data_IF_672055987771
#
_entry.id   IF_672055987771
#
_cell.length_a   1.000
_cell.length_b   1.000
_cell.length_c   1.000
_cell.angle_alpha   90.00
_cell.angle_beta   90.00
_cell.angle_gamma   90.00
#
_symmetry.space_group_name_H-M   'P 1'
#
loop_
_entity.id
_entity.type
_entity.pdbx_description
1 polymer ?
#
# COMPACT_ATOMS: atom_id res chain seq x y z
N UNK A 1 -27.53 35.93 -12.60
CA UNK A 1 -27.36 36.04 -14.00
C UNK A 1 -25.82 35.75 -14.39
N UNK A 2 -25.52 34.00 -14.21
CA UNK A 2 -23.96 34.38 -14.70
C UNK A 2 -24.21 32.82 -15.65
N UNK A 3 -23.60 32.78 -16.64
CA UNK A 3 -24.06 31.37 -17.84
C UNK A 3 -23.44 30.44 -17.78
N UNK A 4 -24.04 29.15 -17.89
CA UNK A 4 -23.90 28.10 -18.23
C UNK A 4 -23.55 27.86 -19.86
N UNK A 5 -21.91 27.20 -20.16
CA UNK A 5 -22.07 27.66 -21.51
C UNK A 5 -21.96 25.70 -21.54
N UNK A 6 -22.66 24.92 -21.82
CA UNK A 6 -23.00 25.32 -23.21
C UNK A 6 -22.49 24.36 -24.80
N UNK A 7 -23.21 22.80 -24.50
CA UNK A 7 -23.13 22.09 -25.75
C UNK A 7 -24.31 21.73 -25.85
N UNK A 8 -25.13 21.91 -26.32
CA UNK A 8 -26.35 21.83 -27.01
C UNK A 8 -25.95 20.53 -28.13
N UNK A 9 -26.67 19.92 -28.23
CA UNK A 9 -28.66 19.87 -28.48
C UNK A 9 -28.34 18.26 -28.95
N UNK A 10 -30.00 18.09 -28.14
CA UNK A 10 -31.17 17.29 -28.68
C UNK A 10 -31.14 16.25 -29.57
N UNK A 11 -31.08 15.12 -28.89
CA UNK A 11 -31.80 13.87 -29.98
C UNK A 11 -31.06 12.53 -29.60
N UNK A 12 -31.63 11.43 -28.77
CA UNK A 12 -31.34 10.51 -29.50
C UNK A 12 -30.54 9.50 -28.08
N UNK A 13 -30.62 9.00 -26.70
CA UNK A 13 -29.89 8.34 -25.48
C UNK A 13 -28.75 7.91 -25.91
N UNK A 14 -27.70 8.16 -26.22
CA UNK A 14 -26.43 7.28 -26.21
C UNK A 14 -26.86 6.87 -24.67
N UNK A 15 -27.01 5.18 -24.87
CA UNK A 15 -27.00 3.88 -24.37
C UNK A 15 -25.29 4.29 -24.19
N UNK A 16 -24.23 4.76 -23.56
CA UNK A 16 -23.16 4.09 -22.69
C UNK A 16 -23.46 3.22 -21.73
N UNK A 17 -23.49 2.19 -22.66
CA UNK A 17 -23.67 0.48 -22.53
C UNK A 17 -22.52 -0.11 -23.02
N UNK A 18 -21.25 -0.19 -21.63
CA UNK A 18 -21.59 -2.05 -21.58
C UNK A 18 -20.89 -2.61 -22.91
N UNK A 19 -21.04 -2.04 -24.12
CA UNK A 19 -20.15 -2.83 -24.83
C UNK A 19 -18.86 -3.85 -24.84
N UNK A 20 -19.00 -4.75 -24.79
CA UNK A 20 -17.66 -5.50 -23.80
C UNK A 20 -17.62 -6.54 -22.76
N UNK A 21 -18.62 -6.17 -21.65
CA UNK A 21 -18.69 -6.97 -20.25
C UNK A 21 -19.54 -7.85 -20.37
N UNK A 22 -19.20 -8.96 -20.22
CA UNK A 22 -20.05 -10.27 -20.91
C UNK A 22 -20.37 -10.71 -22.56
N UNK A 23 -19.49 -10.07 -22.86
CA UNK A 23 -19.72 -10.09 -24.20
C UNK A 23 -19.02 -12.02 -24.23
N UNK A 24 -19.59 -12.95 -25.76
CA UNK A 24 -19.04 -14.41 -25.83
C UNK A 24 -17.15 -14.24 -26.27
N UNK A 25 -16.92 -15.10 -25.23
CA UNK A 25 -14.91 -15.25 -24.86
C UNK A 25 -14.29 -14.22 -24.34
N UNK A 26 -15.25 -12.67 -23.45
CA UNK A 26 -14.39 -11.81 -22.89
C UNK A 26 -14.04 -12.24 -21.37
N UNK A 27 -15.06 -13.76 -20.76
CA UNK A 27 -14.59 -14.14 -20.04
C UNK A 27 -14.82 -13.17 -18.39
N UNK A 28 -15.49 -12.27 -18.75
CA UNK A 28 -16.16 -10.95 -17.96
C UNK A 28 -17.31 -11.13 -17.43
N UNK A 29 -18.24 -11.10 -16.40
CA UNK A 29 -19.39 -11.07 -15.71
C UNK A 29 -19.33 -9.60 -15.13
N UNK A 30 -20.80 -9.12 -15.79
CA UNK A 30 -21.09 -7.50 -14.59
C UNK A 30 -21.76 -7.69 -13.53
N UNK A 31 -20.91 -7.31 -12.81
CA UNK A 31 -21.19 -7.20 -10.77
C UNK A 31 -21.65 -5.60 -10.91
N UNK A 32 -23.42 -6.00 -10.53
CA UNK A 32 -23.99 -4.97 -10.64
C UNK A 32 -24.16 -4.00 -11.66
N UNK A 33 -24.97 -3.15 -11.00
CA UNK A 33 -25.47 -1.44 -12.48
C UNK A 33 -24.02 -1.03 -12.81
N UNK A 34 -22.84 -0.85 -13.58
CA UNK A 34 -22.03 -0.60 -13.85
C UNK A 34 -20.10 -0.84 -13.40
N UNK A 35 -20.18 -1.96 -13.16
CA UNK A 35 -19.07 -2.30 -13.40
C UNK A 35 -18.89 -4.11 -13.24
N UNK A 36 -18.06 -4.55 -13.66
CA UNK A 36 -17.57 -5.92 -14.04
C UNK A 36 -16.35 -6.25 -13.77
N UNK A 37 -16.19 -7.77 -13.35
CA UNK A 37 -15.33 -8.63 -12.92
C UNK A 37 -15.22 -10.09 -14.17
N UNK A 38 -13.39 -10.30 -13.52
CA UNK A 38 -13.44 -11.81 -14.75
C UNK A 38 -13.93 -12.67 -13.65
N UNK A 39 -13.99 -13.93 -15.03
CA UNK A 39 -14.70 -15.24 -13.91
C UNK A 39 -13.09 -16.13 -13.47
N UNK A 40 -14.04 -16.86 -12.25
CA UNK A 40 -13.00 -17.52 -11.32
C UNK A 40 -11.80 -17.99 -12.90
N UNK A 41 -10.01 -17.61 -12.08
CA UNK A 41 -9.40 -18.02 -12.83
C UNK A 41 -8.90 -17.42 -13.93
N UNK A 42 -9.35 -15.86 -14.43
CA UNK A 42 -9.40 -15.27 -15.46
C UNK A 42 -9.22 -13.89 -14.94
N UNK A 43 -8.07 -13.11 -15.09
CA UNK A 43 -7.57 -11.69 -14.70
C UNK A 43 -7.45 -10.75 -16.73
N UNK A 44 -7.49 -9.27 -15.91
CA UNK A 44 -7.70 -8.60 -17.33
C UNK A 44 -6.75 -8.40 -18.08
N UNK A 45 -6.75 -8.47 -19.32
CA UNK A 45 -5.45 -8.96 -20.53
C UNK A 45 -4.72 -7.84 -20.51
N UNK A 46 -5.47 -6.73 -20.43
CA UNK A 46 -4.50 -5.34 -20.59
C UNK A 46 -4.59 -4.50 -19.42
N UNK A 47 -3.55 -3.68 -18.60
CA UNK A 47 -3.93 -2.45 -18.05
C UNK A 47 -4.87 -1.26 -18.56
N UNK A 48 -5.45 -0.78 -20.18
CA UNK A 48 -6.04 -0.27 -20.77
C UNK A 48 -7.25 -0.56 -20.22
N UNK A 49 -7.92 0.64 -19.63
CA UNK A 49 -9.13 0.95 -19.14
C UNK A 49 -10.98 0.72 -20.08
N UNK A 50 -9.77 0.59 -20.95
CA UNK A 50 -11.16 0.28 -22.18
C UNK A 50 -11.72 -0.91 -22.99
N UNK A 51 -10.61 -2.28 -22.51
CA UNK A 51 -11.12 -3.41 -22.48
C UNK A 51 -11.66 -4.38 -22.10
N UNK A 52 -12.54 -5.17 -21.72
CA UNK A 52 -13.11 -5.99 -20.93
C UNK A 52 -12.66 -7.33 -21.04
N UNK A 53 -11.82 -7.63 -21.39
CA UNK A 53 -11.56 -8.90 -21.95
C UNK A 53 -10.40 -9.55 -20.96
N UNK A 54 -10.90 -10.37 -20.18
CA UNK A 54 -10.18 -11.39 -19.31
C UNK A 54 -9.33 -12.60 -19.98
N UNK A 55 -8.20 -12.32 -19.87
CA UNK A 55 -6.95 -14.10 -20.17
C UNK A 55 -7.29 -15.21 -19.69
N UNK A 56 -7.04 -16.22 -19.70
CA UNK A 56 -6.73 -17.06 -18.82
C UNK A 56 -5.33 -16.69 -18.54
N UNK A 57 -5.07 -16.72 -17.30
CA UNK A 57 -3.78 -16.64 -16.46
C UNK A 57 -2.77 -17.39 -16.88
N UNK A 58 -2.44 -17.40 -18.00
CA UNK A 58 -0.84 -17.75 -18.72
C UNK A 58 0.32 -17.62 -17.89
N UNK A 59 0.12 -16.73 -16.36
CA UNK A 59 0.92 -16.52 -15.82
C UNK A 59 1.17 -18.19 -14.79
N UNK A 60 -0.01 -18.57 -15.14
CA UNK A 60 0.30 -20.35 -14.83
C UNK A 60 1.36 -20.91 -15.36
N UNK A 61 2.07 -20.49 -15.58
CA UNK A 61 3.46 -20.98 -15.66
C UNK A 61 3.75 -21.57 -14.23
N UNK A 62 3.60 -22.86 -13.93
CA UNK A 62 4.44 -23.23 -12.48
C UNK A 62 5.45 -23.46 -12.10
N UNK A 63 5.26 -22.03 -11.48
CA UNK A 63 6.90 -21.47 -10.85
C UNK A 63 5.96 -21.58 -9.32
N UNK A 64 6.89 -22.88 -8.46
CA UNK A 64 6.69 -22.89 -7.04
C UNK A 64 7.06 -21.34 -6.30
N UNK A 65 6.08 -20.19 -6.39
CA UNK A 65 6.64 -19.42 -5.99
C UNK A 65 5.09 -18.59 -5.92
N UNK A 66 4.60 -19.65 -4.83
CA UNK A 66 3.40 -18.41 -4.10
C UNK A 66 3.69 -18.01 -3.26
N UNK A 67 3.04 -17.28 -3.19
CA UNK A 67 3.16 -15.83 -2.44
C UNK A 67 3.63 -16.60 -0.72
N UNK A 68 3.84 -16.51 0.14
CA UNK A 68 4.83 -17.28 1.41
C UNK A 68 3.55 -17.04 2.29
N UNK A 69 3.45 -18.31 2.19
CA UNK A 69 2.19 -18.40 3.43
C UNK A 69 2.58 -18.59 4.98
N UNK A 70 2.21 -18.70 5.88
CA UNK A 70 2.61 -18.74 7.29
C UNK A 70 3.27 -20.22 7.74
N UNK A 71 4.03 -20.19 8.21
CA UNK A 71 4.73 -21.19 8.65
C UNK A 71 3.69 -22.08 9.34
N UNK A 72 2.85 -21.27 10.60
CA UNK A 72 2.26 -21.96 11.55
C UNK A 72 1.04 -22.34 10.81
N UNK A 73 0.29 -23.60 11.47
CA UNK A 73 -1.32 -23.80 11.22
C UNK A 73 -2.25 -22.91 11.72
N UNK A 74 -2.99 -22.37 10.84
CA UNK A 74 -4.81 -21.88 11.35
C UNK A 74 -5.81 -22.61 11.99
N UNK A 75 -5.45 -22.54 13.61
CA UNK A 75 -6.42 -22.99 13.92
C UNK A 75 -7.53 -22.29 15.16
N UNK A 76 -8.33 -22.98 15.84
CA UNK A 76 -8.89 -22.44 16.66
C UNK A 76 -8.56 -21.55 17.69
N UNK A 77 -6.81 -21.31 18.15
CA UNK A 77 -5.87 -20.68 18.83
C UNK A 77 -5.86 -19.53 18.55
N UNK A 78 -5.20 -19.14 17.01
CA UNK A 78 -4.99 -18.43 16.49
C UNK A 78 -6.26 -17.46 15.69
N UNK A 79 -7.19 -18.49 15.97
CA UNK A 79 -8.42 -17.07 15.22
C UNK A 79 -8.41 -15.87 15.59
N UNK A 80 -9.03 -15.08 14.49
CA UNK A 80 -8.63 -13.58 14.82
C UNK A 80 -7.24 -12.77 15.06
N UNK A 81 -6.24 -13.82 14.97
CA UNK A 81 -4.63 -13.68 15.29
C UNK A 81 -4.25 -13.04 13.36
N UNK A 82 -3.32 -12.14 13.59
CA UNK A 82 -2.92 -11.14 12.11
C UNK A 82 -1.26 -11.65 12.33
N UNK A 83 -0.90 -12.08 11.04
CA UNK A 83 0.45 -12.37 10.78
C UNK A 83 1.20 -11.78 9.66
N UNK A 84 2.07 -11.10 10.11
CA UNK A 84 3.14 -10.52 9.13
C UNK A 84 4.00 -11.95 8.72
N UNK A 85 4.20 -12.06 6.98
CA UNK A 85 5.18 -13.08 6.83
C UNK A 85 6.42 -11.95 5.88
N UNK A 86 7.15 -11.90 6.34
CA UNK A 86 8.35 -11.12 5.44
C UNK A 86 8.51 -11.72 3.85
N UNK A 87 8.74 -10.48 3.22
CA UNK A 87 9.15 -11.01 1.59
C UNK A 87 10.55 -11.84 1.60
N UNK A 88 11.34 -12.94 1.26
CA UNK A 88 12.49 -13.31 1.17
C UNK A 88 13.63 -12.70 0.52
N UNK A 89 13.30 -11.38 0.08
CA UNK A 89 14.41 -10.26 0.19
C UNK A 89 14.54 -9.48 1.04
N UNK A 90 13.70 -9.65 2.22
CA UNK A 90 13.95 -8.68 3.29
C UNK A 90 13.37 -7.50 3.21
N UNK A 91 12.24 -7.10 1.93
CA UNK A 91 11.55 -6.00 1.92
C UNK A 91 10.89 -6.12 2.70
N UNK A 92 10.38 -5.28 3.75
CA UNK A 92 9.40 -5.17 4.22
C UNK A 92 7.96 -4.34 3.74
N UNK A 93 7.93 -4.37 2.53
CA UNK A 93 7.07 -3.39 1.61
C UNK A 93 6.17 -4.90 0.15
N UNK A 94 7.06 -5.71 0.70
CA UNK A 94 6.74 -6.66 -0.10
C UNK A 94 6.23 -8.16 0.68
N UNK A 95 6.45 -7.43 2.46
CA UNK A 95 5.50 -8.66 3.21
C UNK A 95 4.13 -8.51 3.19
N UNK A 96 3.61 -10.02 3.74
CA UNK A 96 2.51 -9.91 3.39
C UNK A 96 1.72 -10.16 4.31
N UNK A 97 0.41 -9.96 4.60
CA UNK A 97 -0.46 -9.76 6.20
C UNK A 97 -1.81 -10.93 5.89
N UNK A 98 -1.86 -11.83 6.63
CA UNK A 98 -2.62 -12.74 7.18
C UNK A 98 -3.14 -13.02 7.98
N UNK A 99 -4.63 -12.94 7.67
CA UNK A 99 -5.29 -13.06 9.14
C UNK A 99 -6.13 -14.80 9.17
N UNK A 100 -6.04 -15.45 10.35
CA UNK A 100 -6.40 -16.36 10.47
C UNK A 100 -8.13 -16.73 11.20
N UNK A 101 -8.68 -17.21 10.05
CA UNK A 101 -10.32 -17.20 10.59
C UNK A 101 -10.66 -18.76 11.32
N UNK A 102 -9.58 -19.36 12.04
CA UNK A 102 -10.15 -20.50 12.81
C UNK A 102 -9.76 -21.93 12.16
N UNK A 103 -9.90 -21.76 10.61
CA UNK A 103 -10.04 -23.13 9.65
C UNK A 103 -9.09 -22.98 9.01
N UNK A 104 -8.38 -21.41 8.25
CA UNK A 104 -6.85 -21.36 7.08
C UNK A 104 -6.66 -19.69 7.01
N UNK A 105 -5.37 -19.78 6.86
CA UNK A 105 -4.67 -18.30 6.80
C UNK A 105 -5.72 -17.80 5.37
N UNK A 106 -5.72 -16.23 5.36
CA UNK A 106 -6.36 -15.67 4.28
C UNK A 106 -5.77 -14.15 4.29
N UNK A 107 -5.17 -14.08 3.14
CA UNK A 107 -4.49 -12.93 2.70
C UNK A 107 -5.33 -12.09 3.21
N UNK A 108 -4.70 -10.64 3.74
CA UNK A 108 -5.75 -9.57 4.17
C UNK A 108 -5.41 -7.89 3.23
N UNK A 109 -5.02 -8.08 1.93
CA UNK A 109 -4.17 -7.07 0.97
C UNK A 109 -4.52 -5.81 1.54
N UNK A 110 -4.16 -4.76 1.60
CA UNK A 110 -3.90 -3.41 1.87
C UNK A 110 -4.31 -3.32 3.81
N UNK A 111 -4.70 -4.37 4.32
CA UNK A 111 -5.01 -4.19 5.74
C UNK A 111 -3.71 -3.00 6.39
N UNK A 112 -2.79 -3.27 6.26
CA UNK A 112 -1.69 -2.42 6.84
C UNK A 112 -1.59 -0.52 6.36
N UNK A 113 -2.19 -0.88 4.76
CA UNK A 113 -2.92 0.87 5.09
C UNK A 113 -4.40 1.47 5.97
N UNK A 114 -5.06 0.57 5.90
CA UNK A 114 -6.28 1.02 6.67
C UNK A 114 -5.86 0.77 8.28
N UNK A 115 -4.56 0.15 8.28
CA UNK A 115 -4.61 0.36 10.66
C UNK A 115 -3.53 1.82 9.90
N UNK A 116 -2.35 1.66 9.18
CA UNK A 116 -1.74 3.53 9.27
C UNK A 116 -2.92 4.98 9.32
N UNK A 117 -3.55 4.29 8.67
CA UNK A 117 -4.77 5.82 8.24
C UNK A 117 -5.77 5.51 9.38
N UNK A 118 -6.28 4.38 10.12
CA UNK A 118 -6.83 4.88 11.25
C UNK A 118 -5.85 5.16 12.73
N UNK A 119 -4.54 5.32 12.72
CA UNK A 119 -3.72 5.95 13.54
C UNK A 119 -3.45 7.23 12.99
N UNK A 120 -3.91 7.62 11.68
CA UNK A 120 -4.04 9.55 11.15
C UNK A 120 -2.67 9.27 10.33
N UNK A 121 -1.96 8.50 9.80
CA UNK A 121 -1.04 8.04 8.94
C UNK A 121 -1.20 8.31 7.68
N UNK A 122 -0.58 8.64 6.41
CA UNK A 122 -1.24 9.10 5.35
C UNK A 122 -0.63 7.77 3.99
N UNK A 123 0.47 6.68 4.54
CA UNK A 123 0.54 5.43 4.68
C UNK A 123 0.86 4.45 5.01
N UNK A 124 0.94 3.29 4.53
CA UNK A 124 2.03 2.11 5.00
C UNK A 124 2.93 2.00 4.10
N UNK A 125 4.08 1.31 4.45
CA UNK A 125 5.25 0.34 3.35
C UNK A 125 4.84 -0.79 3.50
N UNK A 126 4.78 -1.51 4.70
CA UNK A 126 4.13 -2.64 4.53
C UNK A 126 4.19 -2.79 6.16
N UNK A 127 5.21 -4.19 6.55
CA UNK A 127 4.36 -5.00 7.94
C UNK A 127 6.07 -5.68 8.15
N UNK A 128 6.28 -5.86 9.22
CA UNK A 128 7.46 -6.75 10.03
C UNK A 128 6.72 -7.22 11.26
N UNK A 129 7.61 -8.62 11.36
CA UNK A 129 7.33 -9.60 11.94
C UNK A 129 6.68 -9.04 13.21
N UNK A 130 5.24 -9.67 13.86
CA UNK A 130 4.46 -8.90 14.77
C UNK A 130 3.26 -8.28 14.32
N UNK A 131 2.74 -7.32 15.35
CA UNK A 131 1.94 -6.43 15.32
C UNK A 131 1.71 -5.09 14.28
N UNK A 132 3.15 -5.03 13.99
CA UNK A 132 3.78 -3.62 13.31
C UNK A 132 3.54 -3.06 12.41
N UNK A 133 2.92 -2.14 11.85
CA UNK A 133 3.27 -1.63 10.46
C UNK A 133 4.28 -0.77 10.32
N UNK A 134 4.66 -0.62 9.49
CA UNK A 134 5.39 0.57 8.88
C UNK A 134 4.79 1.40 8.66
N UNK A 135 4.73 2.34 8.83
CA UNK A 135 3.75 3.76 8.53
C UNK A 135 4.23 5.07 8.54
N UNK A 136 3.60 6.25 7.94
CA UNK A 136 4.28 7.47 7.89
C UNK A 136 3.34 8.66 7.09
N UNK A 137 3.91 9.67 7.36
CA UNK A 137 3.09 10.78 6.89
C UNK A 137 3.11 11.58 5.30
N UNK A 138 3.67 10.88 4.74
CA UNK A 138 4.08 11.16 3.32
C UNK A 138 3.92 10.73 2.25
N UNK A 139 4.13 10.80 0.83
CA UNK A 139 3.49 10.02 -0.42
C UNK A 139 4.25 8.60 -0.20
N UNK A 140 4.40 8.00 0.66
CA UNK A 140 5.08 6.76 0.29
C UNK A 140 5.81 6.45 -1.37
N UNK A 141 6.12 7.19 -1.95
CA UNK A 141 6.75 7.02 -3.10
C UNK A 141 7.97 6.81 -3.48
N UNK A 142 8.30 5.58 -4.02
CA UNK A 142 9.87 4.83 -4.15
C UNK A 142 10.74 6.11 -4.27
N UNK A 143 11.92 6.24 -3.73
CA UNK A 143 12.89 6.86 -3.58
C UNK A 143 13.78 6.59 -4.78
N UNK A 144 14.32 7.16 -5.73
CA UNK A 144 14.74 6.55 -6.97
C UNK A 144 16.46 6.70 -7.02
N UNK A 145 16.71 7.28 -5.48
CA UNK A 145 18.33 7.24 -5.90
C UNK A 145 19.04 6.80 -4.61
N UNK A 146 20.09 5.91 -4.50
CA UNK A 146 21.44 6.11 -3.31
C UNK A 146 21.73 7.22 -2.66
N UNK A 147 21.31 8.51 -2.88
CA UNK A 147 21.62 9.79 -2.60
C UNK A 147 20.29 9.99 -1.27
N UNK A 148 20.30 9.25 -0.58
CA UNK A 148 19.29 9.42 0.19
C UNK A 148 19.39 10.92 1.57
N UNK A 149 19.21 12.07 1.12
CA UNK A 149 19.09 13.43 1.66
C UNK A 149 17.91 13.68 2.59
N UNK A 150 18.00 13.34 3.50
CA UNK A 150 16.66 13.54 4.45
C UNK A 150 16.44 15.30 4.07
N UNK A 151 15.63 15.83 4.29
CA UNK A 151 15.62 17.41 3.99
C UNK A 151 14.78 17.78 4.79
N UNK A 152 14.87 18.41 5.91
CA UNK A 152 14.36 19.72 6.89
C UNK A 152 13.05 20.24 6.51
N UNK A 153 11.54 19.94 6.42
CA UNK A 153 10.51 20.22 5.78
C UNK A 153 10.34 21.83 6.87
N UNK A 154 10.76 21.33 8.19
CA UNK A 154 10.71 22.59 9.28
C UNK A 154 11.40 21.95 10.35
N UNK A 155 11.69 23.16 11.56
CA UNK A 155 12.64 22.34 12.89
C UNK A 155 11.98 21.33 13.36
N UNK A 156 10.96 20.85 13.44
CA UNK A 156 10.38 19.51 13.82
C UNK A 156 10.08 18.45 12.92
N UNK A 157 10.49 18.92 11.58
CA UNK A 157 9.67 17.48 10.55
C UNK A 157 10.31 17.44 9.72
N UNK A 158 11.20 16.02 9.52
CA UNK A 158 12.32 15.44 8.23
C UNK A 158 11.53 14.72 7.41
N UNK A 159 11.92 14.88 5.97
CA UNK A 159 11.43 14.45 5.00
C UNK A 159 12.58 13.26 4.09
N UNK A 160 12.02 12.39 4.49
CA UNK A 160 13.66 11.35 4.24
C UNK A 160 12.70 10.24 3.77
N UNK A 161 13.80 9.53 3.45
CA UNK A 161 13.43 7.81 2.85
C UNK A 161 14.09 6.87 3.97
N UNK A 162 12.85 6.12 4.44
CA UNK A 162 12.83 4.93 5.52
C UNK A 162 12.28 3.93 4.22
N UNK A 163 13.32 2.76 4.61
CA UNK A 163 12.86 1.97 3.33
C UNK A 163 12.44 2.01 2.14
N UNK A 164 13.66 2.89 1.48
CA UNK A 164 13.16 2.96 -0.05
C UNK A 164 12.40 3.82 -0.48
N UNK A 165 11.30 4.06 0.72
CA UNK A 165 9.99 5.03 0.33
C UNK A 165 10.26 6.36 1.08
N UNK A 166 9.79 7.50 0.26
CA UNK A 166 9.52 8.63 0.90
C UNK A 166 8.54 8.70 2.26
N UNK A 167 9.26 9.19 3.45
CA UNK A 167 8.65 9.13 4.73
C UNK A 167 8.65 10.80 5.15
N UNK A 168 7.44 11.70 5.46
CA UNK A 168 7.38 12.32 6.04
C UNK A 168 7.28 12.60 7.44
N UNK A 169 7.81 12.96 8.93
CA UNK A 169 7.97 12.28 10.21
C UNK A 169 8.45 13.54 10.85
N UNK A 170 7.60 13.61 11.98
CA UNK A 170 8.29 14.40 13.21
C UNK A 170 9.39 13.84 13.91
N UNK A 171 10.43 14.62 14.48
CA UNK A 171 11.96 14.42 15.22
C UNK A 171 11.26 13.86 16.59
N UNK A 172 10.85 14.99 17.42
CA UNK A 172 10.25 14.61 18.72
C UNK A 172 9.76 13.07 18.65
N UNK A 173 8.78 12.97 17.49
CA UNK A 173 8.50 11.13 17.35
C UNK A 173 9.29 9.93 17.47
N UNK A 174 10.11 10.61 16.38
CA UNK A 174 11.57 9.25 16.68
C UNK A 174 12.59 9.40 17.10
N UNK A 175 12.94 10.49 18.05
CA UNK A 175 13.26 10.56 19.46
C UNK A 175 12.82 9.91 20.27
N UNK A 176 11.75 10.00 20.47
CA UNK A 176 10.46 9.40 21.65
C UNK A 176 10.90 7.59 21.37
N UNK A 177 10.82 7.03 20.14
CA UNK A 177 11.25 5.80 19.84
C UNK A 177 12.32 5.27 20.70
N UNK A 178 13.21 6.20 20.62
CA UNK A 178 14.49 5.88 21.47
C UNK A 178 14.69 5.56 22.72
N UNK A 179 13.76 6.01 23.45
CA UNK A 179 13.82 5.77 24.44
C UNK A 179 14.11 4.17 25.41
N UNK A 180 13.87 3.64 24.47
CA UNK A 180 14.71 2.51 24.81
C UNK A 180 16.09 2.14 25.11
N UNK A 181 17.23 3.29 24.68
CA UNK A 181 18.20 3.46 24.76
C UNK A 181 18.66 4.83 26.59
N UNK A 182 17.75 5.42 26.81
CA UNK A 182 17.60 5.69 28.30
C UNK A 182 16.67 6.79 28.02
N UNK A 183 16.23 7.32 29.66
CA UNK A 183 15.19 8.49 29.63
C UNK A 183 15.94 9.71 29.34
N UNK A 184 15.57 10.31 28.32
CA UNK A 184 15.96 11.52 28.03
C UNK A 184 15.02 12.61 26.75
N UNK A 185 15.35 11.46 25.76
CA UNK A 185 15.26 11.45 24.59
C UNK A 185 13.34 12.03 24.58
N UNK A 186 12.34 13.07 24.85
CA UNK A 186 11.35 13.32 24.51
C UNK A 186 11.44 14.39 23.56
N UNK A 187 12.20 15.04 23.13
CA UNK A 187 12.65 16.35 21.58
C UNK A 187 13.35 15.86 20.76
N UNK A 188 12.94 16.39 19.75
CA UNK A 188 13.74 16.04 18.53
C UNK A 188 13.40 17.04 17.63
N UNK A 189 14.62 17.71 17.03
CA UNK A 189 14.51 18.88 16.24
C UNK A 189 14.94 18.28 14.38
N UNK A 190 14.69 19.24 13.86
CA UNK A 190 15.38 18.45 12.49
C UNK A 190 16.84 19.41 12.23
N UNK A 191 17.62 18.94 11.85
CA UNK A 191 18.91 19.71 11.32
C UNK A 191 19.28 19.78 10.39
N UNK A 192 19.10 20.42 9.56
CA UNK A 192 19.99 20.83 8.29
C UNK A 192 21.09 19.90 7.64
N UNK A 193 21.13 19.49 6.08
CA UNK A 193 22.34 18.92 5.68
C UNK A 193 23.47 20.02 5.93
N UNK A 194 24.10 19.34 6.15
CA UNK A 194 25.65 20.23 6.40
C UNK A 194 26.70 19.23 5.23
N UNK A 195 27.41 20.05 4.10
CA UNK A 195 27.98 19.81 2.80
C UNK A 195 28.43 18.23 3.36
N UNK A 196 27.52 17.42 2.08
CA UNK A 196 27.74 15.66 2.18
C UNK A 196 27.03 15.26 3.04
N UNK A 197 26.54 15.41 4.18
CA UNK A 197 25.48 14.86 5.36
C UNK A 197 23.83 15.07 5.03
N UNK A 198 23.25 14.22 4.88
CA UNK A 198 21.84 14.00 4.87
C UNK A 198 21.56 14.89 5.90
N UNK A 199 20.55 15.95 6.02
CA UNK A 199 19.19 16.33 6.87
C UNK A 199 19.46 15.14 8.37
N UNK A 200 19.16 14.77 9.96
CA UNK A 200 18.75 14.28 10.71
C UNK A 200 18.18 14.85 11.72
N UNK A 201 17.53 13.81 12.32
CA UNK A 201 16.79 14.06 13.53
C UNK A 201 18.16 14.25 14.59
N UNK A 202 18.31 15.29 15.12
CA UNK A 202 18.52 15.72 16.18
C UNK A 202 18.02 14.95 17.84
N UNK A 203 18.28 13.86 18.50
CA UNK A 203 17.38 13.90 19.53
C UNK A 203 17.90 14.83 21.35
N UNK A 204 16.76 15.23 21.90
CA UNK A 204 17.65 15.87 23.04
C UNK A 204 16.34 15.66 24.24
#
# INVERSE_FOLDING_TARGET
MVALIGCGGEGEAAESSREGCGDPGSHSEPIGKYSCACEPGYEWCDEARDSFECCVDDSATTDEGGAPEPDAACDEALAESLLCVPDPSGDPGASLMWACNGERWVEIAGYARFACMAEGLEFAYGCTPGPAFLCGYGPGSPCESEGYAGICVDEEIIDTCVWGRRTVDRCARLCGELQAFGPGFTGGACEDPVEGEPALCVCS
#
